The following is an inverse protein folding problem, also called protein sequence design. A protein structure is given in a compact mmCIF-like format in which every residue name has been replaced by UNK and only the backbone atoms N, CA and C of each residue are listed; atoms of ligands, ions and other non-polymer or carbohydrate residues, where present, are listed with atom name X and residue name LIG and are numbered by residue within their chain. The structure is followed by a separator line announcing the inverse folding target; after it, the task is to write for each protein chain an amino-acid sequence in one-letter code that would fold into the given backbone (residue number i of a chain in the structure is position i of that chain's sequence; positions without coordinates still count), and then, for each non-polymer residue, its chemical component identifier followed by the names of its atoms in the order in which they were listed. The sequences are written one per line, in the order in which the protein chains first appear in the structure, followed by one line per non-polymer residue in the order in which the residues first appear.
data_IF_799923014627
#
_entry.id   IF_799923014627
#
_cell.length_a   1.000
_cell.length_b   1.000
_cell.length_c   1.000
_cell.angle_alpha   90.00
_cell.angle_beta   90.00
_cell.angle_gamma   90.00
#
_symmetry.space_group_name_H-M   'P 1'
#
loop_
_entity.id
_entity.type
_entity.pdbx_description
1 polymer ?
#
# COMPACT_ATOMS: atom_id res chain seq x y z
N UNK A 1 -19.82 3.18 15.33
CA UNK A 1 -20.45 2.08 15.75
C UNK A 1 -21.21 2.49 16.89
N UNK A 2 -22.29 1.96 17.53
CA UNK A 2 -23.17 2.86 18.38
C UNK A 2 -22.77 2.26 19.96
N UNK A 3 -21.76 1.52 20.16
CA UNK A 3 -21.15 1.63 21.20
C UNK A 3 -19.65 2.29 22.03
N UNK A 4 -18.97 2.36 20.45
CA UNK A 4 -17.73 3.33 20.53
C UNK A 4 -17.06 1.94 21.23
N UNK A 5 -17.30 0.62 21.23
CA UNK A 5 -16.35 -0.31 21.89
C UNK A 5 -15.30 -1.41 20.15
N UNK A 6 -14.44 -1.70 20.45
CA UNK A 6 -13.57 -2.52 19.61
C UNK A 6 -14.34 -3.91 20.29
N UNK A 7 -14.84 -4.44 19.18
CA UNK A 7 -14.70 -5.94 19.13
C UNK A 7 -13.98 -7.27 19.46
N UNK A 8 -14.54 -8.30 20.24
CA UNK A 8 -12.79 -9.62 20.43
C UNK A 8 -12.37 -9.16 19.40
N UNK A 9 -11.38 -9.16 20.11
CA UNK A 9 -10.07 -9.59 18.65
C UNK A 9 -9.93 -11.03 17.92
N UNK A 10 -9.51 -10.51 16.55
CA UNK A 10 -9.93 -11.45 15.79
C UNK A 10 -8.55 -11.98 14.64
N UNK A 11 -7.86 -13.14 14.93
CA UNK A 11 -7.04 -13.81 13.86
C UNK A 11 -7.24 -13.72 12.20
N UNK A 12 -6.68 -12.95 11.73
CA UNK A 12 -6.96 -12.28 10.28
C UNK A 12 -6.34 -13.75 9.67
N UNK A 13 -4.68 -13.10 9.70
CA UNK A 13 -3.48 -13.74 9.01
C UNK A 13 -2.41 -14.77 10.10
N UNK A 14 -2.52 -15.74 10.18
CA UNK A 14 -1.16 -16.35 11.05
C UNK A 14 0.46 -16.21 10.58
N UNK A 15 0.63 -15.13 10.80
CA UNK A 15 2.16 -15.17 9.90
C UNK A 15 3.53 -16.08 10.36
N UNK A 16 3.43 -16.14 11.40
CA UNK A 16 3.81 -17.11 12.35
C UNK A 16 3.90 -18.78 12.20
N UNK A 17 2.62 -19.29 11.76
CA UNK A 17 2.65 -20.45 11.36
C UNK A 17 2.93 -20.91 10.12
N UNK A 18 3.46 -20.01 9.23
CA UNK A 18 4.33 -19.83 7.95
C UNK A 18 5.62 -19.23 7.90
N UNK A 19 6.18 -19.18 9.11
CA UNK A 19 7.67 -19.13 9.81
C UNK A 19 7.73 -17.33 8.91
N UNK A 20 6.60 -16.54 8.38
CA UNK A 20 7.18 -15.15 7.79
C UNK A 20 6.19 -14.15 8.99
N UNK A 21 7.18 -12.97 9.01
CA UNK A 21 6.34 -11.20 9.16
C UNK A 21 5.88 -10.55 8.32
N UNK A 22 4.09 -10.43 8.63
CA UNK A 22 3.24 -9.65 7.66
C UNK A 22 3.41 -8.46 8.58
N UNK A 23 3.76 -7.19 7.47
CA UNK A 23 3.26 -5.93 7.55
C UNK A 23 2.58 -5.21 6.79
N UNK A 24 2.71 -3.95 7.03
CA UNK A 24 1.56 -2.84 6.03
C UNK A 24 0.64 -3.40 5.79
N UNK A 25 -0.73 -3.88 6.36
CA UNK A 25 -1.71 -3.90 5.52
C UNK A 25 -2.64 -2.78 5.06
N UNK A 26 -3.39 -3.16 3.94
CA UNK A 26 -4.31 -2.28 3.15
C UNK A 26 -5.14 -2.86 2.48
N UNK A 27 -6.04 -2.96 3.32
CA UNK A 27 -7.60 -3.12 2.89
C UNK A 27 -8.15 -2.31 1.41
N UNK A 28 -8.73 -3.35 0.40
CA UNK A 28 -8.88 -2.75 -0.95
C UNK A 28 -10.18 -1.72 -0.88
N UNK A 29 -10.42 -0.78 -1.28
CA UNK A 29 -11.86 0.21 -0.98
C UNK A 29 -13.14 -0.32 -0.87
N UNK A 30 -13.08 -1.24 -1.74
CA UNK A 30 -14.49 -2.35 -1.58
C UNK A 30 -14.38 -3.31 -0.21
N UNK A 31 -13.32 -3.38 0.40
CA UNK A 31 -13.69 -4.12 1.76
C UNK A 31 -13.01 -5.60 1.50
N UNK A 32 -12.94 -6.07 0.13
CA UNK A 32 -12.99 -7.25 -0.17
C UNK A 32 -11.48 -8.28 0.55
N UNK A 33 -10.51 -7.41 -0.46
CA UNK A 33 -9.04 -7.89 -0.39
C UNK A 33 -8.00 -7.02 0.84
N UNK A 34 -7.38 -7.96 1.42
CA UNK A 34 -6.20 -7.37 2.21
C UNK A 34 -4.61 -7.35 1.71
N UNK A 35 -4.39 -6.39 1.11
CA UNK A 35 -2.88 -6.51 0.41
C UNK A 35 -1.89 -6.39 1.57
N UNK A 36 -0.95 -6.79 1.94
CA UNK A 36 0.52 -6.76 2.95
C UNK A 36 1.47 -7.03 2.31
N UNK A 37 2.58 -6.69 2.50
CA UNK A 37 3.74 -7.30 2.28
C UNK A 37 4.29 -8.49 3.35
N UNK A 38 4.70 -9.40 3.62
CA UNK A 38 5.21 -11.05 3.86
C UNK A 38 6.80 -11.03 3.52
N UNK A 39 7.58 -11.26 4.78
CA UNK A 39 9.19 -11.93 4.77
C UNK A 39 9.73 -12.91 5.71
N UNK A 40 10.13 -13.51 5.83
CA UNK A 40 10.45 -14.40 6.61
C UNK A 40 10.36 -13.30 8.04
N UNK A 41 11.40 -12.22 7.90
CA UNK A 41 11.90 -11.74 9.37
C UNK A 41 11.57 -9.90 9.21
N UNK A 42 11.74 -9.36 10.29
CA UNK A 42 12.40 -7.79 10.51
C UNK A 42 10.77 -7.46 10.34
N UNK A 43 10.80 -5.98 10.27
CA UNK A 43 10.10 -4.97 10.22
C UNK A 43 10.12 -3.75 9.08
N UNK A 44 11.37 -3.84 8.12
CA UNK A 44 12.12 -2.28 7.34
C UNK A 44 12.01 -4.33 5.77
N UNK A 45 10.82 -4.48 5.49
CA UNK A 45 10.66 -5.86 4.26
C UNK A 45 11.09 -4.57 3.19
N UNK A 46 11.04 -3.97 3.25
CA UNK A 46 11.84 -3.05 1.96
C UNK A 46 13.62 -3.01 1.59
N UNK A 47 14.03 -3.61 2.29
CA UNK A 47 15.72 -4.15 2.65
C UNK A 47 15.54 -5.97 2.33
N UNK A 48 14.83 -6.08 2.61
CA UNK A 48 14.51 -8.11 2.64
C UNK A 48 14.26 -8.14 0.99
N UNK A 49 14.74 -9.08 0.48
CA UNK A 49 14.79 -9.50 -1.15
C UNK A 49 13.94 -10.68 -0.65
N UNK A 50 13.70 -11.03 -0.28
CA UNK A 50 11.71 -12.31 0.28
C UNK A 50 10.79 -11.72 0.82
N UNK A 51 11.03 -10.22 0.82
CA UNK A 51 9.62 -9.48 1.28
C UNK A 51 8.93 -9.39 -0.48
N UNK A 52 7.58 -10.06 -0.61
CA UNK A 52 6.71 -10.13 -1.22
C UNK A 52 5.49 -9.67 -1.17
N UNK A 53 4.50 -9.19 -1.83
CA UNK A 53 3.23 -8.88 -1.36
C UNK A 53 1.90 -10.01 -1.95
N UNK A 54 1.32 -10.21 -0.56
CA UNK A 54 0.25 -11.32 -0.49
C UNK A 54 -1.16 -10.72 -0.70
N UNK A 55 -2.07 -11.41 -0.82
CA UNK A 55 -3.32 -10.75 -1.10
C UNK A 55 -4.38 -12.33 -0.09
N UNK A 56 -5.08 -11.23 0.55
CA UNK A 56 -6.35 -11.90 0.94
C UNK A 56 -7.32 -11.77 0.70
N UNK A 57 -8.10 -12.51 0.11
CA UNK A 57 -9.96 -12.18 -0.03
C UNK A 57 -10.54 -12.70 1.12
N UNK A 58 -10.91 -11.40 1.89
CA UNK A 58 -11.28 -11.61 3.17
C UNK A 58 -12.95 -12.21 3.31
N UNK A 59 -13.27 -12.44 1.83
CA UNK A 59 -14.38 -12.97 2.40
C UNK A 59 -14.80 -14.54 2.42
N UNK A 60 -13.40 -14.93 1.51
CA UNK A 60 -13.20 -16.47 1.34
C UNK A 60 -12.04 -17.05 2.52
N UNK A 61 -11.52 -15.94 3.25
CA UNK A 61 -10.39 -16.22 3.63
C UNK A 61 -8.76 -16.90 3.62
N UNK A 62 -9.10 -16.65 1.72
CA UNK A 62 -8.19 -17.45 0.92
C UNK A 62 -6.89 -16.96 1.05
N UNK A 63 -5.83 -17.61 1.06
CA UNK A 63 -4.26 -16.53 1.24
C UNK A 63 -3.29 -16.77 -0.10
N UNK A 64 -3.04 -15.83 -0.80
CA UNK A 64 -1.74 -15.97 -1.65
C UNK A 64 -0.80 -15.17 -1.89
N UNK A 65 0.08 -15.44 -2.92
CA UNK A 65 1.40 -14.71 -2.87
C UNK A 65 0.82 -14.49 -4.41
N UNK A 66 1.39 -13.04 -4.31
CA UNK A 66 0.96 -12.14 -5.63
C UNK A 66 2.21 -12.62 -7.17
N UNK A 67 2.58 -13.40 -7.41
CA UNK A 67 3.50 -13.73 -8.06
C UNK A 67 3.71 -13.28 -9.71
N UNK A 68 2.39 -12.79 -10.17
CA UNK A 68 2.15 -11.86 -10.92
C UNK A 68 3.09 -10.33 -10.76
N UNK A 69 3.23 -10.04 -9.41
CA UNK A 69 3.67 -8.58 -9.38
C UNK A 69 5.08 -8.50 -8.49
N UNK A 70 5.14 -9.97 -7.85
CA UNK A 70 6.78 -9.65 -7.23
C UNK A 70 7.83 -10.24 -8.41
N UNK A 71 8.49 -9.70 -7.51
CA UNK A 71 10.09 -10.21 -8.34
C UNK A 71 11.19 -10.94 -7.25
N UNK A 72 12.29 -11.26 -7.96
CA UNK A 72 13.35 -11.99 -7.31
C UNK A 72 14.08 -10.89 -6.46
N UNK A 73 13.80 -9.91 -6.30
CA UNK A 73 13.77 -9.08 -4.93
C UNK A 73 12.48 -8.62 -3.88
N UNK A 74 12.85 -7.17 -3.83
CA UNK A 74 11.87 -6.23 -2.66
C UNK A 74 10.58 -5.88 -3.25
N UNK A 75 9.76 -6.50 -2.79
CA UNK A 75 8.19 -5.34 -2.73
C UNK A 75 7.99 -4.76 -1.64
N UNK A 76 7.28 -3.63 -1.35
CA UNK A 76 6.95 -3.29 -0.14
C UNK A 76 6.18 -1.76 -0.39
N UNK A 77 5.45 -1.48 0.84
CA UNK A 77 4.49 -0.13 1.02
C UNK A 77 3.32 0.26 0.04
N UNK A 78 2.47 -0.38 -0.31
CA UNK A 78 1.66 -0.70 -1.44
C UNK A 78 0.37 0.83 -0.64
N UNK A 79 -0.34 0.91 -1.98
CA UNK A 79 -1.54 1.57 -2.05
C UNK A 79 -2.18 1.11 -3.02
N UNK A 80 -3.45 1.30 -2.75
CA UNK A 80 -4.85 0.86 -3.98
C UNK A 80 -5.15 2.69 -4.16
N UNK A 81 -5.75 2.39 -5.30
CA UNK A 81 -6.31 3.52 -5.41
C UNK A 81 -8.03 3.77 -5.38
N UNK A 82 -8.33 4.80 -5.37
CA UNK A 82 -9.99 4.97 -5.00
C UNK A 82 -10.84 3.80 -5.17
N UNK A 83 -10.82 3.64 -6.58
CA UNK A 83 -11.71 2.59 -7.37
C UNK A 83 -11.04 1.47 -7.08
N UNK A 84 -10.35 1.18 -6.55
CA UNK A 84 -9.61 -0.43 -6.19
C UNK A 84 -9.35 -1.29 -7.46
N UNK A 85 -8.82 -0.67 -8.71
CA UNK A 85 -8.39 -1.09 -9.69
C UNK A 85 -7.69 -1.05 -10.30
N UNK A 86 -6.22 -0.58 -9.10
CA UNK A 86 -4.94 -0.14 -9.00
C UNK A 86 -4.33 -0.22 -8.29
N UNK A 87 -3.24 -0.41 -7.90
CA UNK A 87 -2.08 -0.23 -6.66
C UNK A 87 -0.75 0.18 -7.34
N UNK A 88 -0.46 1.06 -6.59
CA UNK A 88 1.15 1.36 -6.76
C UNK A 88 1.94 0.72 -5.36
N UNK A 89 2.89 0.29 -5.59
CA UNK A 89 4.22 -0.35 -4.72
C UNK A 89 5.34 0.22 -4.83
N UNK A 90 6.27 -0.09 -4.17
CA UNK A 90 7.68 0.51 -4.03
C UNK A 90 8.17 -0.70 -4.27
N UNK A 91 9.06 -0.78 -4.87
CA UNK A 91 10.22 -2.38 -5.44
C UNK A 91 11.72 -1.92 -5.79
N UNK A 92 11.87 -2.81 -5.46
CA UNK A 92 13.95 -3.00 -5.84
C UNK A 92 14.21 -3.60 -6.99
N UNK A 93 13.15 -4.06 -7.96
CA UNK A 93 13.71 -5.08 -8.85
C UNK A 93 14.36 -4.82 -9.86
N UNK A 94 14.98 -3.77 -10.55
CA UNK A 94 15.29 -3.42 -11.82
C UNK A 94 16.93 -3.27 -10.80
N UNK A 95 17.46 -2.17 -10.07
CA UNK A 95 19.35 -2.25 -9.79
C UNK A 95 19.41 -2.83 -7.82
N UNK A 96 18.21 -2.79 -7.59
CA UNK A 96 18.34 -3.41 -5.90
C UNK A 96 18.82 -2.71 -4.94
N UNK A 97 19.38 -1.25 -5.40
CA UNK A 97 20.06 0.18 -4.38
C UNK A 97 18.90 1.41 -4.20
N UNK A 98 17.87 1.28 -5.23
CA UNK A 98 16.59 2.42 -5.04
C UNK A 98 15.47 1.56 -5.25
N UNK A 99 14.27 2.32 -4.46
CA UNK A 99 13.52 2.06 -4.83
C UNK A 99 12.20 2.72 -5.65
N UNK A 100 11.76 1.92 -6.57
CA UNK A 100 10.84 2.75 -7.78
C UNK A 100 9.48 2.07 -7.52
N UNK A 101 8.80 3.36 -8.16
CA UNK A 101 6.95 3.41 -7.76
C UNK A 101 6.80 2.15 -9.20
N UNK A 102 6.01 0.91 -8.72
CA UNK A 102 5.94 0.16 -9.80
C UNK A 102 3.82 0.60 -9.74
N UNK A 103 3.62 0.15 -10.95
CA UNK A 103 2.02 0.24 -10.90
C UNK A 103 1.50 -1.13 -11.43
N UNK A 104 0.47 -1.34 -10.83
CA UNK A 104 -0.28 -3.05 -11.45
C UNK A 104 -1.91 -2.22 -11.70
N UNK A 105 -2.17 -3.12 -12.59
CA UNK A 105 -4.11 -3.08 -12.53
C UNK A 105 -4.37 -4.47 -11.62
N UNK A 106 -5.53 -4.45 -11.02
CA UNK A 106 -6.46 -5.06 -9.57
C UNK A 106 -7.72 -5.30 -10.62
N UNK A 107 -8.25 -6.66 -10.97
CA UNK A 107 -9.65 -6.63 -11.56
C UNK A 107 -10.43 -7.00 -10.61
N UNK A 108 -11.65 -7.47 -10.70
CA UNK A 108 -13.08 -7.38 -9.73
C UNK A 108 -12.84 -9.07 -9.25
N UNK A 109 -12.47 -9.88 -10.32
CA UNK A 109 -12.02 -11.42 -10.08
C UNK A 109 -11.06 -11.72 -8.61
N UNK A 110 -9.72 -10.87 -8.49
CA UNK A 110 -8.71 -10.78 -7.78
C UNK A 110 -7.63 -10.82 -8.36
N UNK A 111 -7.66 -10.84 -9.61
CA UNK A 111 -6.37 -10.87 -10.65
C UNK A 111 -5.22 -9.89 -10.67
N UNK A 112 -4.71 -9.83 -10.50
CA UNK A 112 -2.96 -9.03 -10.92
C UNK A 112 -2.86 -8.79 -12.17
N UNK A 113 -2.76 -7.79 -12.92
CA UNK A 113 -2.15 -7.77 -14.43
C UNK A 113 -0.17 -7.18 -14.05
N UNK A 114 0.45 -7.57 -15.30
CA UNK A 114 2.14 -7.57 -14.55
C UNK A 114 2.36 -6.11 -14.64
N UNK A 115 3.10 -5.65 -13.42
CA UNK A 115 3.12 -4.21 -13.04
C UNK A 115 4.19 -3.66 -14.39
N UNK A 116 4.20 -2.58 -14.18
CA UNK A 116 5.44 -1.38 -15.13
C UNK A 116 5.86 -0.56 -13.80
N UNK A 117 7.35 0.08 -14.27
CA UNK A 117 7.07 1.15 -13.50
C UNK A 117 6.49 2.52 -13.68
N UNK A 118 6.25 3.03 -12.96
CA UNK A 118 4.95 4.48 -13.30
C UNK A 118 5.83 5.32 -14.04
N UNK A 119 5.32 5.41 -14.84
CA UNK A 119 5.30 6.75 -16.58
C UNK A 119 6.34 7.94 -15.58
N UNK A 120 7.09 8.35 -16.47
CA UNK A 120 6.90 9.87 -16.05
C UNK A 120 7.69 10.49 -17.76
N UNK A 121 7.62 11.68 -17.58
CA UNK A 121 7.80 12.44 -18.93
C UNK A 121 8.96 12.15 -19.60
N UNK A 122 10.31 11.97 -18.77
CA UNK A 122 11.44 11.54 -18.92
C UNK A 122 11.24 10.54 -18.86
N UNK A 123 12.16 9.15 -19.73
CA UNK A 123 11.39 7.40 -19.38
C UNK A 123 13.24 7.36 -18.78
N UNK A 124 13.83 7.87 -18.50
CA UNK A 124 15.21 7.95 -17.80
C UNK A 124 15.49 8.64 -16.79
N UNK A 125 14.02 9.15 -16.32
CA UNK A 125 13.55 9.68 -15.08
C UNK A 125 14.02 8.93 -13.64
N UNK A 126 13.71 7.89 -13.73
CA UNK A 126 13.76 7.14 -12.19
C UNK A 126 15.19 6.42 -12.34
N UNK A 127 15.62 6.32 -13.56
CA UNK A 127 16.85 5.33 -13.20
C UNK A 127 18.45 6.46 -12.99
N UNK A 128 17.87 8.11 -13.44
CA UNK A 128 19.04 8.85 -12.74
C UNK A 128 18.57 9.62 -11.57
N UNK A 129 17.33 9.27 -11.02
CA UNK A 129 17.12 9.47 -9.39
C UNK A 129 17.70 8.86 -8.93
N UNK A 130 18.84 9.31 -7.92
CA UNK A 130 19.27 8.66 -6.74
C UNK A 130 18.81 8.98 -5.73
N UNK A 131 18.05 8.71 -5.44
CA UNK A 131 16.79 8.63 -4.79
C UNK A 131 15.46 7.75 -4.22
N UNK A 132 14.94 7.21 -3.04
CA UNK A 132 14.10 5.88 -3.24
C UNK A 132 12.63 6.63 -2.83
N UNK A 133 11.76 5.90 -3.47
CA UNK A 133 10.11 6.27 -3.24
C UNK A 133 9.77 5.25 -2.11
N UNK A 134 9.77 5.27 -1.13
CA UNK A 134 9.50 4.73 -0.03
C UNK A 134 7.88 4.16 0.20
N UNK A 135 7.32 5.11 -0.15
CA UNK A 135 6.06 5.14 0.48
C UNK A 135 4.76 6.41 -0.55
N UNK A 136 4.73 5.44 -1.75
CA UNK A 136 3.86 5.45 -2.89
C UNK A 136 2.53 5.47 -2.51
N UNK A 137 1.94 6.95 -2.21
CA UNK A 137 0.13 6.91 -1.85
C UNK A 137 -0.53 7.50 -3.17
N UNK A 138 -1.53 6.78 -3.41
CA UNK A 138 -2.38 7.92 -4.45
C UNK A 138 -3.01 9.05 -3.50
N UNK A 139 -3.33 10.12 -4.62
CA UNK A 139 -3.57 11.31 -4.37
C UNK A 139 -5.37 11.61 -5.19
N UNK A 140 -6.36 12.23 -4.58
CA UNK A 140 -7.52 12.65 -5.14
C UNK A 140 -6.97 13.65 -6.03
N UNK A 141 -6.18 14.38 -5.85
CA UNK A 141 -5.89 15.84 -6.28
C UNK A 141 -4.35 16.44 -6.33
N UNK A 142 -3.68 17.67 -6.80
CA UNK A 142 -2.41 17.65 -6.86
C UNK A 142 -2.27 18.57 -5.44
N UNK A 143 -0.82 18.47 -4.66
CA UNK A 143 -1.06 18.99 -3.93
C UNK A 143 -0.62 20.61 -3.81
N UNK A 144 -1.35 21.29 -3.79
CA UNK A 144 -1.56 23.09 -3.56
C UNK A 144 -0.61 23.53 -2.16
N UNK A 145 -0.88 22.73 -1.16
CA UNK A 145 0.15 23.45 0.09
C UNK A 145 1.30 23.50 -0.20
N UNK A 146 1.98 24.65 0.15
CA UNK A 146 3.59 24.22 0.02
C UNK A 146 4.35 24.00 1.26
N UNK A 147 5.75 23.54 1.20
CA UNK A 147 6.20 23.10 2.11
C UNK A 147 6.00 24.22 3.89
N UNK A 148 6.59 25.16 3.28
CA UNK A 148 6.31 26.25 4.71
C UNK A 148 5.33 26.62 4.95
N UNK A 149 3.75 26.68 4.35
CA UNK A 149 2.89 26.67 4.53
C UNK A 149 2.43 25.55 5.87
N UNK A 150 2.99 24.37 5.36
CA UNK A 150 2.63 22.93 5.97
C UNK A 150 3.77 23.13 7.65
N UNK A 151 4.77 23.66 7.58
CA UNK A 151 5.72 24.16 8.78
C UNK A 151 5.18 25.03 9.10
N UNK A 152 4.75 26.30 9.15
CA UNK A 152 4.70 27.52 9.97
C UNK A 152 2.94 26.78 10.69
N UNK A 153 2.08 25.88 10.15
CA UNK A 153 1.10 25.63 10.67
C UNK A 153 1.22 24.54 12.11
N UNK A 154 2.22 23.55 11.85
CA UNK A 154 3.02 22.77 12.99
C UNK A 154 3.84 23.53 14.09
N UNK A 155 3.98 25.10 14.10
CA UNK A 155 4.53 25.71 15.01
C UNK A 155 3.04 26.16 15.46
N UNK A 156 2.30 26.63 15.51
CA UNK A 156 1.15 27.02 15.87
C UNK A 156 0.56 25.95 17.03
N UNK A 157 -0.42 26.93 18.03
CA UNK A 157 -1.52 25.90 18.64
C UNK A 157 -2.07 24.57 18.13
N UNK A 158 -1.83 23.11 18.83
CA UNK A 158 -2.56 21.96 18.19
C UNK A 158 -4.20 22.26 18.20
N UNK A 159 -4.85 22.26 17.85
CA UNK A 159 -6.16 22.14 17.18
C UNK A 159 -7.00 20.35 17.73
N UNK A 160 -7.49 20.63 18.70
CA UNK A 160 -8.37 19.12 19.21
C UNK A 160 -9.28 19.07 17.87
N UNK A 161 -8.92 17.74 16.95
CA UNK A 161 -9.95 17.10 16.26
C UNK A 161 -10.87 16.65 16.53
N UNK A 162 -12.20 17.17 15.91
CA UNK A 162 -13.56 17.01 15.80
C UNK A 162 -13.86 15.42 14.99
N UNK A 163 -14.05 14.81 15.15
CA UNK A 163 -13.96 13.50 14.26
C UNK A 163 -15.84 13.51 14.33
N UNK A 164 -16.08 13.88 12.64
CA UNK A 164 -17.05 14.02 12.09
C UNK A 164 -17.37 12.46 11.41
N UNK A 165 -18.27 11.85 12.28
CA UNK A 165 -18.11 10.42 11.84
C UNK A 165 -18.96 11.13 10.32
N UNK A 166 -19.06 10.63 9.38
CA UNK A 166 -19.82 10.61 8.02
C UNK A 166 -19.74 9.72 7.06
N UNK A 167 -19.98 8.43 7.68
CA UNK A 167 -20.34 7.41 6.32
C UNK A 167 -21.39 7.80 5.48
N UNK A 168 -21.10 8.47 4.60
CA UNK A 168 -22.08 8.99 3.79
C UNK A 168 -21.49 7.79 2.28
N UNK A 169 -22.08 6.99 2.37
CA UNK A 169 -22.24 6.18 0.93
C UNK A 169 -21.46 6.36 -0.12
N UNK A 170 -20.56 5.86 -0.23
CA UNK A 170 -19.73 5.99 -1.30
C UNK A 170 -19.80 4.37 -2.48
N UNK A 171 -21.07 4.56 -2.49
CA UNK A 171 -21.72 3.90 -3.78
C UNK A 171 -21.79 5.17 -4.43
N UNK A 172 -21.01 5.09 -5.48
CA UNK A 172 -20.83 5.43 -6.47
C UNK A 172 -21.65 4.47 -7.50
N UNK A 173 -22.85 4.80 -8.04
CA UNK A 173 -23.37 4.21 -9.56
C UNK A 173 -22.34 4.78 -10.68
#
# INVERSE_FOLDING_TARGET
PETMLFGPRELVFDAAAVGQSAVLPRISPDGRYLLFSSAQYGYFHIWHHDADLWMMDLKSGDVRKLDEWNSPNTESYHSWSSNGRWVIFSSRRDDGAFTRPFIAHFDADGHGSKPFELPSADADYHRQFMRSYNIPEFMRGPVTIRPQDFADVLKGEGVDVKYVFSLRDSHHE
#
